data_IF_797632677976
#
_entry.id   IF_797632677976
#
_cell.length_a   1.000
_cell.length_b   1.000
_cell.length_c   1.000
_cell.angle_alpha   90.00
_cell.angle_beta   90.00
_cell.angle_gamma   90.00
#
_symmetry.space_group_name_H-M   'P 1'
#
loop_
_entity.id
_entity.type
_entity.pdbx_description
1 polymer ?
#
# COMPACT_ATOMS: atom_id res chain seq x y z
N UNK A 1 -32.97 61.27 -8.05
CA UNK A 1 -32.97 62.86 -7.86
C UNK A 1 -33.17 63.88 -8.83
N UNK A 2 -32.21 64.27 -9.70
CA UNK A 2 -32.06 64.95 -10.81
C UNK A 2 -33.53 65.16 -11.47
N UNK A 3 -34.46 64.08 -11.56
CA UNK A 3 -35.51 63.82 -12.15
C UNK A 3 -36.43 64.47 -11.30
N UNK A 4 -36.94 64.54 -10.14
CA UNK A 4 -37.72 65.14 -9.36
C UNK A 4 -37.75 66.55 -8.82
N UNK A 5 -36.10 67.29 -9.31
CA UNK A 5 -35.89 68.78 -9.37
C UNK A 5 -36.29 69.26 -10.14
N UNK A 6 -35.87 68.48 -11.79
CA UNK A 6 -36.28 68.66 -13.48
C UNK A 6 -37.77 68.81 -12.88
N UNK A 7 -38.66 68.01 -12.38
CA UNK A 7 -40.67 67.79 -12.31
C UNK A 7 -40.66 69.21 -12.25
N UNK A 8 -40.10 69.77 -10.61
CA UNK A 8 -40.81 70.46 -9.92
C UNK A 8 -40.24 71.76 -10.63
N UNK A 9 -39.11 71.78 -11.44
CA UNK A 9 -38.97 73.18 -12.05
C UNK A 9 -39.96 73.71 -13.33
N UNK A 10 -40.29 72.29 -13.88
CA UNK A 10 -41.52 72.17 -15.25
C UNK A 10 -42.92 72.91 -14.83
N UNK A 11 -43.11 72.48 -13.44
CA UNK A 11 -44.55 72.61 -13.14
C UNK A 11 -44.47 74.09 -12.38
N UNK A 12 -43.48 74.43 -11.96
CA UNK A 12 -43.41 75.99 -11.15
C UNK A 12 -43.25 76.58 -12.66
N UNK A 13 -42.60 76.26 -13.42
CA UNK A 13 -42.39 77.34 -15.09
C UNK A 13 -43.52 77.52 -15.65
N UNK A 14 -44.78 76.34 -15.61
CA UNK A 14 -45.61 76.17 -16.18
C UNK A 14 -46.47 77.15 -15.65
N UNK A 15 -46.73 76.99 -13.81
CA UNK A 15 -47.86 77.87 -13.51
C UNK A 15 -47.24 79.32 -13.70
N UNK A 16 -46.11 79.82 -13.27
CA UNK A 16 -46.05 80.87 -13.79
C UNK A 16 -46.52 81.47 -14.73
N UNK A 17 -45.55 80.91 -16.10
CA UNK A 17 -46.09 81.18 -17.09
C UNK A 17 -48.14 81.59 -17.20
N UNK A 18 -48.73 80.30 -16.93
CA UNK A 18 -49.95 80.54 -16.70
C UNK A 18 -50.52 81.82 -16.30
N UNK A 19 -50.12 82.36 -14.89
CA UNK A 19 -50.68 83.31 -14.08
C UNK A 19 -50.15 84.64 -14.83
N UNK A 20 -49.02 84.23 -15.71
CA UNK A 20 -48.76 85.56 -16.45
C UNK A 20 -49.69 86.39 -17.01
N UNK A 21 -49.87 84.98 -18.37
CA UNK A 21 -51.14 84.84 -19.05
C UNK A 21 -52.18 85.09 -18.83
N UNK A 22 -51.92 84.95 -17.80
CA UNK A 22 -53.81 85.44 -16.83
C UNK A 22 -54.00 86.54 -16.64
N UNK A 23 -52.76 87.48 -16.41
CA UNK A 23 -53.36 88.62 -15.81
C UNK A 23 -52.95 89.53 -17.07
N UNK A 24 -52.36 89.44 -18.25
CA UNK A 24 -51.68 90.18 -19.33
C UNK A 24 -53.29 90.37 -19.90
N UNK A 25 -53.24 91.43 -19.88
CA UNK A 25 -54.80 92.39 -20.81
C UNK A 25 -54.23 92.31 -22.51
N UNK A 26 -55.30 91.68 -23.03
CA UNK A 26 -55.39 91.70 -24.50
C UNK A 26 -54.61 92.30 -25.19
N UNK A 27 -53.28 91.98 -25.76
CA UNK A 27 -52.99 92.73 -26.80
C UNK A 27 -53.46 91.72 -28.51
N UNK A 28 -54.51 92.01 -29.04
CA UNK A 28 -54.98 91.76 -29.82
C UNK A 28 -54.74 92.09 -30.64
N UNK A 29 -53.59 91.56 -31.95
CA UNK A 29 -53.14 92.48 -33.49
C UNK A 29 -52.84 91.23 -33.94
N UNK A 30 -54.07 91.60 -34.82
CA UNK A 30 -54.17 89.98 -35.96
C UNK A 30 -54.52 88.86 -36.03
N UNK A 31 -55.24 88.26 -35.80
CA UNK A 31 -56.00 87.50 -36.04
C UNK A 31 -55.61 85.60 -35.34
N UNK A 32 -54.72 85.32 -34.96
CA UNK A 32 -54.67 84.51 -34.22
C UNK A 32 -54.13 84.74 -32.52
N UNK A 33 -55.05 84.28 -31.46
CA UNK A 33 -54.64 85.05 -30.64
C UNK A 33 -53.76 84.55 -29.64
N UNK A 34 -52.17 85.46 -29.96
CA UNK A 34 -50.83 85.52 -28.64
C UNK A 34 -51.29 84.29 -27.56
N UNK A 35 -52.21 84.37 -27.10
CA UNK A 35 -52.92 83.35 -25.72
C UNK A 35 -52.87 82.14 -25.67
N UNK A 36 -53.41 81.52 -27.23
CA UNK A 36 -53.33 80.16 -27.56
C UNK A 36 -52.10 80.01 -27.55
N UNK A 37 -50.88 80.51 -28.24
CA UNK A 37 -49.88 79.75 -28.93
C UNK A 37 -48.53 79.50 -27.48
N UNK A 38 -49.04 80.53 -26.49
CA UNK A 38 -47.56 80.07 -24.94
C UNK A 38 -48.76 79.31 -24.15
N UNK A 39 -50.05 79.47 -24.29
CA UNK A 39 -50.53 78.43 -23.14
C UNK A 39 -50.22 77.01 -23.76
N UNK A 40 -50.59 76.47 -24.71
CA UNK A 40 -50.16 75.12 -24.98
C UNK A 40 -49.23 74.57 -24.87
N UNK A 41 -47.84 75.11 -25.01
CA UNK A 41 -46.88 74.48 -24.75
C UNK A 41 -46.65 74.78 -23.02
N UNK A 42 -46.73 75.64 -22.55
CA UNK A 42 -47.15 75.57 -20.62
C UNK A 42 -47.76 74.66 -20.31
N UNK A 43 -49.05 74.57 -20.68
CA UNK A 43 -49.77 73.25 -20.14
C UNK A 43 -49.37 71.97 -20.66
N UNK A 44 -48.96 71.82 -21.65
CA UNK A 44 -47.90 70.62 -22.12
C UNK A 44 -46.96 70.31 -21.16
N UNK A 45 -46.24 71.46 -20.87
CA UNK A 45 -44.71 71.63 -20.20
C UNK A 45 -45.02 71.16 -18.50
N UNK A 46 -46.08 71.61 -17.87
CA UNK A 46 -46.44 71.32 -16.65
C UNK A 46 -47.16 69.65 -16.75
N UNK A 47 -47.97 69.47 -17.68
CA UNK A 47 -48.57 68.26 -17.82
C UNK A 47 -47.28 66.91 -17.90
N UNK A 48 -46.43 66.71 -18.82
CA UNK A 48 -44.95 66.43 -18.54
C UNK A 48 -44.48 66.82 -17.26
N UNK A 49 -44.33 67.75 -16.62
CA UNK A 49 -43.39 67.83 -15.36
C UNK A 49 -44.29 66.62 -14.56
N UNK A 50 -46.36 67.24 -14.34
CA UNK A 50 -46.72 65.94 -13.65
C UNK A 50 -46.47 64.28 -13.77
N UNK A 51 -46.44 64.11 -15.23
CA UNK A 51 -46.21 62.38 -15.60
C UNK A 51 -44.52 62.30 -15.22
N UNK A 52 -43.58 62.62 -15.16
CA UNK A 52 -42.25 62.80 -14.54
C UNK A 52 -42.58 62.81 -13.00
N UNK A 53 -43.11 63.63 -11.97
CA UNK A 53 -43.57 62.68 -10.65
C UNK A 53 -44.52 61.57 -10.38
N UNK A 54 -45.42 61.66 -11.06
CA UNK A 54 -45.82 60.10 -11.44
C UNK A 54 -44.99 59.27 -11.36
N UNK A 55 -44.38 59.20 -12.28
CA UNK A 55 -43.11 57.66 -12.69
C UNK A 55 -42.33 57.59 -11.35
N UNK A 56 -42.00 59.16 -11.06
CA UNK A 56 -40.72 58.90 -9.61
C UNK A 56 -41.26 58.22 -8.95
N UNK A 57 -42.49 58.58 -8.54
CA UNK A 57 -43.38 57.73 -6.94
C UNK A 57 -43.43 56.47 -7.12
N UNK A 58 -42.90 55.50 -8.29
CA UNK A 58 -43.48 54.33 -8.39
C UNK A 58 -42.04 53.73 -8.21
N UNK A 59 -42.24 53.11 -7.49
CA UNK A 59 -41.09 51.25 -7.59
C UNK A 59 -41.54 50.09 -7.41
N UNK A 60 -40.63 49.36 -8.39
CA UNK A 60 -41.34 47.39 -8.55
C UNK A 60 -39.58 47.31 -7.64
N UNK A 61 -39.74 46.09 -6.41
CA UNK A 61 -38.83 45.58 -6.16
C UNK A 61 -38.99 44.24 -6.75
N UNK A 62 -38.50 43.60 -7.71
CA UNK A 62 -38.43 42.08 -8.24
C UNK A 62 -38.61 41.21 -6.88
N UNK A 63 -39.14 39.44 -7.93
CA UNK A 63 -38.85 38.60 -6.71
C UNK A 63 -37.73 38.47 -6.17
N UNK A 64 -37.68 37.69 -5.14
CA UNK A 64 -36.38 37.21 -4.59
C UNK A 64 -35.33 38.76 -4.25
N UNK A 65 -35.45 39.21 -4.04
CA UNK A 65 -35.11 41.10 -3.89
C UNK A 65 -35.38 41.37 -2.65
N UNK A 66 -34.68 42.36 -1.79
CA UNK A 66 -35.43 43.63 -1.16
C UNK A 66 -34.40 44.84 -1.28
N UNK A 67 -36.19 45.61 -1.66
CA UNK A 67 -35.61 46.93 -1.69
C UNK A 67 -35.28 47.75 -0.57
N UNK A 68 -33.84 48.36 -0.12
CA UNK A 68 -33.45 49.16 0.57
C UNK A 68 -33.61 50.32 0.01
N UNK A 69 -34.72 51.60 0.91
CA UNK A 69 -34.98 52.98 0.56
C UNK A 69 -33.62 53.80 1.55
N UNK A 70 -33.22 54.42 0.62
CA UNK A 70 -32.18 55.36 1.16
C UNK A 70 -33.07 57.15 0.47
N UNK A 71 -32.58 57.91 1.50
CA UNK A 71 -32.90 59.34 1.78
C UNK A 71 -31.97 60.25 1.84
N UNK A 72 -31.48 61.09 0.85
CA UNK A 72 -30.45 61.89 0.65
C UNK A 72 -29.20 60.99 1.57
N UNK A 73 -28.51 59.93 1.03
CA UNK A 73 -28.03 58.63 1.85
C UNK A 73 -27.66 58.75 3.41
N UNK A 74 -29.41 58.32 3.46
CA UNK A 74 -29.50 57.86 4.99
C UNK A 74 -30.28 57.01 4.47
N UNK A 75 -29.75 55.34 5.00
CA UNK A 75 -30.51 54.44 5.04
C UNK A 75 -31.74 54.82 5.77
N UNK A 76 -32.95 54.22 5.48
CA UNK A 76 -33.93 54.52 6.04
C UNK A 76 -34.51 52.57 6.66
N UNK A 77 -34.90 52.55 8.30
CA UNK A 77 -35.22 51.38 8.89
C UNK A 77 -36.14 50.72 8.21
N UNK A 78 -36.58 51.08 7.18
CA UNK A 78 -37.84 49.84 6.08
C UNK A 78 -37.23 49.72 5.47
N UNK A 79 -37.67 47.95 4.91
CA UNK A 79 -37.37 47.23 4.00
C UNK A 79 -38.52 46.92 2.84
N UNK A 80 -37.83 47.31 2.01
CA UNK A 80 -39.56 46.97 0.95
C UNK A 80 -39.52 45.44 0.26
N UNK A 81 -41.02 45.12 0.28
CA UNK A 81 -40.56 43.49 0.12
C UNK A 81 -40.39 43.40 -1.87
N UNK A 82 -40.48 41.97 -2.02
CA UNK A 82 -41.07 42.15 -3.53
C UNK A 82 -42.27 42.51 -3.79
N UNK A 83 -42.30 43.27 -4.81
CA UNK A 83 -43.71 43.49 -5.55
C UNK A 83 -43.79 45.30 -5.67
N UNK A 84 -44.79 45.88 -6.15
CA UNK A 84 -45.28 47.21 -6.32
C UNK A 84 -45.20 48.37 -4.84
N UNK A 85 -44.10 48.97 -4.66
CA UNK A 85 -44.38 50.04 -3.88
C UNK A 85 -44.39 51.80 -4.39
N UNK A 86 -45.14 52.20 -3.59
CA UNK A 86 -45.30 53.66 -3.66
C UNK A 86 -44.08 53.89 -2.65
N UNK A 87 -43.36 54.93 -3.41
CA UNK A 87 -42.44 55.43 -2.57
C UNK A 87 -41.87 57.28 -2.83
N UNK A 88 -41.39 57.95 -1.88
CA UNK A 88 -41.46 59.52 -2.65
C UNK A 88 -40.77 59.38 -3.43
N UNK A 89 -40.97 60.73 -4.29
CA UNK A 89 -40.23 61.02 -5.51
C UNK A 89 -38.59 60.99 -4.98
N UNK A 90 -38.16 61.66 -3.55
CA UNK A 90 -37.02 62.35 -3.35
C UNK A 90 -36.32 60.55 -2.99
N UNK A 91 -36.90 59.75 -2.45
CA UNK A 91 -36.35 58.38 -2.47
C UNK A 91 -35.83 57.71 -3.52
N UNK A 92 -34.60 56.84 -2.85
CA UNK A 92 -34.36 55.64 -3.90
C UNK A 92 -33.61 54.37 -2.99
N UNK A 93 -34.77 53.80 -4.25
CA UNK A 93 -34.54 52.19 -3.55
C UNK A 93 -33.69 51.31 -4.48
N UNK A 94 -32.47 50.52 -3.61
CA UNK A 94 -31.44 49.81 -3.87
C UNK A 94 -32.04 48.40 -3.83
N UNK A 95 -32.16 47.96 -5.16
CA UNK A 95 -32.50 46.22 -4.54
C UNK A 95 -31.09 45.18 -4.39
N UNK A 96 -31.54 44.61 -3.40
CA UNK A 96 -29.86 43.50 -3.03
C UNK A 96 -30.98 42.36 -3.09
N UNK A 97 -30.31 41.33 -3.85
CA UNK A 97 -30.25 39.76 -4.07
C UNK A 97 -30.49 39.15 -2.69
N UNK A 98 -31.17 38.42 -2.02
CA UNK A 98 -31.54 37.92 -1.16
C UNK A 98 -31.57 36.00 -1.44
N UNK A 99 -31.37 35.65 -3.01
CA UNK A 99 -31.31 34.09 -3.43
C UNK A 99 -29.62 34.40 -3.57
N UNK A 100 -29.70 32.57 -3.67
CA UNK A 100 -28.65 31.72 -3.25
C UNK A 100 -27.80 32.34 -4.35
N UNK A 101 -26.75 32.73 -4.49
CA UNK A 101 -25.69 33.36 -5.66
C UNK A 101 -24.27 32.19 -4.86
N UNK A 102 -23.88 32.43 -6.26
CA UNK A 102 -22.52 31.53 -6.65
C UNK A 102 -21.09 32.45 -6.45
N UNK A 103 -20.13 32.37 -6.00
CA UNK A 103 -19.08 32.76 -5.93
C UNK A 103 -17.91 31.67 -6.17
N UNK A 104 -16.95 31.98 -7.02
CA UNK A 104 -15.59 31.03 -7.65
C UNK A 104 -14.67 32.07 -7.80
N UNK A 105 -13.93 32.14 -6.79
CA UNK A 105 -12.47 32.42 -6.24
C UNK A 105 -11.16 31.65 -6.62
N UNK A 106 -10.26 32.24 -7.22
CA UNK A 106 -8.96 31.30 -7.23
C UNK A 106 -8.10 32.12 -6.71
N UNK A 107 -7.38 31.39 -5.88
CA UNK A 107 -6.33 31.74 -4.83
C UNK A 107 -5.18 30.44 -4.88
N UNK A 108 -3.47 31.96 -4.98
CA UNK A 108 -2.56 30.92 -4.63
C UNK A 108 -2.45 31.20 -3.47
N UNK A 109 -2.00 30.25 -2.68
CA UNK A 109 -1.71 29.94 -1.42
C UNK A 109 -0.55 29.33 -1.14
N UNK A 110 0.06 29.18 0.20
CA UNK A 110 1.14 28.17 0.68
C UNK A 110 0.64 27.24 1.76
N UNK A 111 1.46 26.59 1.87
CA UNK A 111 1.11 25.32 2.74
C UNK A 111 2.18 25.17 3.79
N UNK A 112 1.58 24.86 5.12
CA UNK A 112 3.19 24.85 5.86
C UNK A 112 4.47 24.76 5.88
N UNK A 113 4.81 23.91 4.63
CA UNK A 113 5.90 23.42 4.51
C UNK A 113 6.28 24.06 2.89
N UNK A 114 5.85 25.32 2.95
CA UNK A 114 6.24 26.74 2.04
C UNK A 114 5.80 26.08 0.54
N UNK A 115 5.14 24.90 0.46
CA UNK A 115 4.65 24.72 -0.92
C UNK A 115 3.74 25.91 -1.29
N UNK A 116 3.40 26.26 -2.57
CA UNK A 116 2.77 26.75 -3.20
C UNK A 116 1.51 25.57 -3.87
N UNK A 117 0.39 26.72 -3.83
CA UNK A 117 -0.65 25.47 -4.06
C UNK A 117 -1.58 26.58 -4.87
N UNK A 118 -2.10 26.09 -5.59
CA UNK A 118 -3.25 26.73 -6.23
C UNK A 118 -5.14 26.13 -5.91
N UNK A 119 -5.74 27.16 -5.87
CA UNK A 119 -6.91 26.56 -4.96
C UNK A 119 -8.28 27.26 -5.05
N UNK A 120 -9.01 26.44 -5.91
CA UNK A 120 -10.34 26.72 -6.72
C UNK A 120 -11.56 26.54 -5.84
N UNK A 121 -11.73 27.70 -5.05
CA UNK A 121 -12.83 27.54 -3.95
C UNK A 121 -14.04 28.50 -4.54
N UNK A 122 -15.16 27.26 -4.00
CA UNK A 122 -17.03 27.90 -4.68
C UNK A 122 -17.76 28.40 -3.05
N UNK A 123 -18.08 29.25 -3.31
CA UNK A 123 -18.73 29.67 -1.89
C UNK A 123 -20.24 29.78 -2.66
N UNK A 124 -21.09 29.18 -2.14
CA UNK A 124 -22.71 29.59 -2.23
C UNK A 124 -23.40 30.85 -0.81
N UNK A 125 -23.75 31.46 -1.18
CA UNK A 125 -23.95 32.20 -0.12
C UNK A 125 -25.33 33.27 -0.53
N UNK A 126 -26.00 33.84 0.63
CA UNK A 126 -27.20 34.34 0.88
C UNK A 126 -27.03 35.44 1.84
N UNK A 127 -28.05 36.39 1.68
CA UNK A 127 -28.48 37.74 2.67
C UNK A 127 -29.99 37.34 3.06
N UNK A 128 -30.04 37.55 4.33
CA UNK A 128 -31.14 37.42 5.43
C UNK A 128 -32.30 38.75 4.75
N UNK A 129 -33.52 38.69 4.00
CA UNK A 129 -34.10 40.29 3.77
C UNK A 129 -34.22 40.87 5.07
N UNK A 130 -33.99 40.42 6.54
CA UNK A 130 -34.29 41.12 7.33
C UNK A 130 -32.94 41.63 7.83
N UNK A 131 -31.61 41.19 7.03
CA UNK A 131 -30.57 42.02 7.52
C UNK A 131 -30.35 42.62 6.11
N UNK A 132 -30.94 42.91 5.22
CA UNK A 132 -30.07 43.56 3.83
C UNK A 132 -30.13 44.71 4.19
N UNK A 133 -30.95 45.52 4.48
CA UNK A 133 -30.64 47.04 5.73
C UNK A 133 -28.93 47.16 5.99
N UNK A 134 -29.04 46.31 7.17
CA UNK A 134 -27.83 46.73 8.08
C UNK A 134 -26.40 46.54 7.04
N UNK A 135 -26.64 45.46 5.87
CA UNK A 135 -25.33 45.38 4.97
C UNK A 135 -25.44 46.12 4.09
N UNK A 136 -26.28 46.45 3.32
CA UNK A 136 -26.09 47.85 3.11
C UNK A 136 -25.81 49.15 3.66
N UNK A 137 -25.93 49.46 4.70
CA UNK A 137 -25.51 50.31 5.52
C UNK A 137 -23.50 50.06 6.39
N UNK A 138 -23.57 48.59 6.50
CA UNK A 138 -22.34 48.78 6.98
C UNK A 138 -21.22 48.56 5.90
N UNK A 139 -21.67 47.78 4.75
CA UNK A 139 -20.98 47.58 3.51
C UNK A 139 -21.17 48.29 2.00
N UNK A 140 -22.43 48.48 2.23
CA UNK A 140 -23.41 48.58 0.78
C UNK A 140 -23.64 47.85 -0.33
N UNK A 141 -23.63 48.07 -1.40
CA UNK A 141 -23.90 47.23 -2.70
C UNK A 141 -22.77 46.08 -3.28
N UNK A 142 -21.40 46.65 -2.62
CA UNK A 142 -20.36 45.90 -3.48
C UNK A 142 -19.59 45.03 -2.01
N UNK A 143 -21.16 44.15 -1.38
CA UNK A 143 -20.27 43.46 -0.59
C UNK A 143 -19.78 41.80 -0.93
N UNK A 144 -19.81 41.67 -1.71
CA UNK A 144 -19.15 40.66 -2.79
C UNK A 144 -17.33 40.73 -2.32
N UNK A 145 -17.14 41.96 -3.20
CA UNK A 145 -15.75 42.24 -3.34
C UNK A 145 -14.66 42.86 -2.19
N UNK A 146 -15.73 43.55 -1.35
CA UNK A 146 -15.58 44.29 -0.29
C UNK A 146 -15.18 42.97 1.41
N UNK A 147 -16.25 41.86 1.22
CA UNK A 147 -16.19 41.68 2.48
C UNK A 147 -16.17 39.53 1.90
N UNK A 148 -16.76 39.52 0.77
CA UNK A 148 -17.15 38.04 0.56
C UNK A 148 -15.03 37.47 0.57
N UNK A 149 -14.55 38.10 -0.71
CA UNK A 149 -13.61 37.76 -1.35
C UNK A 149 -12.88 37.94 -0.70
N UNK A 150 -12.45 38.79 0.11
CA UNK A 150 -11.28 38.76 1.48
C UNK A 150 -11.11 37.71 2.40
N UNK A 151 -12.69 37.66 2.71
CA UNK A 151 -12.78 36.41 3.90
C UNK A 151 -12.52 35.40 2.94
N UNK A 152 -12.85 34.78 1.85
CA UNK A 152 -12.66 33.53 1.40
C UNK A 152 -11.23 33.16 1.25
N UNK A 153 -10.79 34.48 0.89
CA UNK A 153 -9.36 34.64 0.66
C UNK A 153 -8.31 34.49 1.92
N UNK A 154 -8.63 34.97 3.04
CA UNK A 154 -8.38 34.64 4.56
C UNK A 154 -8.10 33.71 5.12
N UNK A 155 -9.74 32.98 4.70
CA UNK A 155 -10.24 32.04 5.28
C UNK A 155 -9.24 30.11 4.69
N UNK A 156 -9.28 30.79 3.33
CA UNK A 156 -8.62 29.69 2.82
C UNK A 156 -7.18 29.69 3.01
N UNK A 157 -5.97 30.69 3.02
CA UNK A 157 -4.64 30.86 3.59
C UNK A 157 -4.80 30.57 4.63
N UNK A 158 -5.78 31.08 5.69
CA UNK A 158 -4.98 30.89 6.92
C UNK A 158 -5.36 28.72 7.54
N UNK A 159 -6.16 28.25 7.24
CA UNK A 159 -6.41 27.04 6.85
C UNK A 159 -5.26 26.36 6.13
N UNK A 160 -5.30 26.56 4.71
CA UNK A 160 -4.01 26.09 4.17
C UNK A 160 -2.94 25.89 5.09
N UNK A 161 -2.51 27.25 5.52
CA UNK A 161 -0.59 27.43 6.09
C UNK A 161 -0.01 26.35 7.04
N UNK A 162 -1.70 25.93 7.78
CA UNK A 162 -1.73 24.89 8.62
C UNK A 162 -1.09 23.48 8.54
N UNK A 163 -1.37 22.71 7.34
CA UNK A 163 -1.61 21.64 6.56
C UNK A 163 -0.43 22.11 5.76
N UNK A 164 0.45 20.39 5.67
CA UNK A 164 1.84 20.22 4.84
C UNK A 164 0.80 19.86 3.83
N UNK A 165 1.66 20.27 2.54
CA UNK A 165 1.17 19.87 1.00
C UNK A 165 0.71 18.27 1.14
N UNK A 166 1.31 17.11 1.39
CA UNK A 166 0.86 15.89 0.91
C UNK A 166 -0.01 15.88 1.82
N UNK A 167 -0.37 16.34 3.16
CA UNK A 167 -1.62 16.53 3.91
C UNK A 167 -3.07 16.93 3.10
N UNK A 168 -2.57 18.28 2.34
CA UNK A 168 -4.10 19.33 1.43
C UNK A 168 -4.55 17.99 0.63
N UNK A 169 -4.08 16.84 -0.07
CA UNK A 169 -3.80 15.80 -1.03
C UNK A 169 -4.76 14.92 -0.20
N UNK A 170 -4.44 14.28 1.23
CA UNK A 170 -5.35 13.63 1.60
C UNK A 170 -6.19 13.73 2.60
N UNK A 171 -6.23 15.02 3.08
CA UNK A 171 -7.59 15.30 4.21
C UNK A 171 -8.09 16.60 3.71
N UNK A 172 -8.76 16.36 2.27
CA UNK A 172 -9.47 17.54 1.87
C UNK A 172 -10.53 17.71 1.97
N UNK A 173 -11.57 16.68 2.67
CA UNK A 173 -13.18 17.12 3.47
C UNK A 173 -12.44 17.84 4.34
N UNK A 174 -12.14 17.46 5.67
CA UNK A 174 -11.32 18.04 6.77
C UNK A 174 -10.80 19.61 6.28
N UNK A 175 -10.25 19.80 5.65
CA UNK A 175 -9.67 21.23 5.08
C UNK A 175 -11.01 21.85 4.52
N UNK A 176 -11.42 20.99 4.03
CA UNK A 176 -12.91 21.83 3.51
C UNK A 176 -14.02 22.51 4.54
N UNK A 177 -14.36 21.69 5.69
CA UNK A 177 -14.96 21.45 6.59
C UNK A 177 -14.23 22.58 7.95
N UNK A 178 -13.12 23.03 8.55
CA UNK A 178 -12.26 24.03 8.80
C UNK A 178 -12.14 24.91 7.91
N UNK A 179 -12.18 25.24 6.53
CA UNK A 179 -12.82 26.80 5.83
C UNK A 179 -13.70 27.11 6.13
N UNK A 180 -14.93 26.31 5.89
CA UNK A 180 -16.11 26.72 6.11
C UNK A 180 -16.60 26.78 7.38
N UNK A 181 -15.86 26.67 8.56
CA UNK A 181 -16.23 26.97 9.65
C UNK A 181 -15.68 28.31 10.16
N UNK A 182 -14.32 28.70 9.77
CA UNK A 182 -14.13 30.00 9.72
C UNK A 182 -14.56 30.66 9.03
N UNK A 183 -14.55 30.53 7.97
CA UNK A 183 -15.63 31.39 7.05
C UNK A 183 -16.85 31.55 7.68
N UNK A 184 -17.61 30.34 7.45
CA UNK A 184 -18.90 30.85 8.20
C UNK A 184 -18.78 32.17 9.36
N UNK A 185 -17.87 31.75 10.33
CA UNK A 185 -17.89 32.70 11.40
C UNK A 185 -17.21 34.20 10.88
N UNK A 186 -16.83 34.17 9.89
CA UNK A 186 -16.25 35.52 9.31
C UNK A 186 -17.53 36.29 8.70
N UNK A 187 -17.66 35.47 7.95
CA UNK A 187 -19.52 35.98 7.44
C UNK A 187 -20.53 36.94 7.88
N UNK A 188 -20.80 35.70 9.43
CA UNK A 188 -22.00 36.21 9.67
C UNK A 188 -21.74 37.06 10.50
N UNK A 189 -20.88 37.86 11.29
CA UNK A 189 -20.14 39.08 11.75
C UNK A 189 -21.13 40.30 10.72
N UNK A 190 -20.83 40.18 9.36
CA UNK A 190 -21.56 40.90 8.22
C UNK A 190 -23.05 40.56 8.21
N UNK A 191 -24.04 39.58 8.42
CA UNK A 191 -25.32 38.91 8.87
C UNK A 191 -25.19 38.70 7.14
N UNK A 192 -23.96 37.85 6.76
CA UNK A 192 -23.97 37.12 5.34
C UNK A 192 -24.32 35.55 5.54
N UNK A 193 -25.18 35.05 4.91
CA UNK A 193 -25.56 33.59 5.56
C UNK A 193 -24.27 32.41 4.46
N UNK A 194 -23.59 31.99 4.78
CA UNK A 194 -22.84 30.19 4.19
C UNK A 194 -23.67 29.21 3.81
N UNK A 195 -24.13 29.24 2.71
CA UNK A 195 -25.28 27.79 2.37
C UNK A 195 -24.53 26.72 2.24
N UNK A 196 -23.31 26.65 1.22
CA UNK A 196 -22.54 25.61 1.22
C UNK A 196 -21.12 26.26 0.54
N UNK A 197 -19.94 25.23 1.07
CA UNK A 197 -18.65 25.58 0.44
C UNK A 197 -18.31 24.18 -0.23
N UNK A 198 -17.16 24.58 -1.34
CA UNK A 198 -16.58 23.73 -2.37
C UNK A 198 -15.08 23.87 -2.44
N UNK A 199 -14.35 22.97 -2.55
CA UNK A 199 -13.08 23.06 -3.02
C UNK A 199 -13.28 22.19 -4.06
N UNK A 200 -13.43 23.27 -5.35
CA UNK A 200 -13.45 22.73 -6.78
C UNK A 200 -12.47 21.80 -7.18
N UNK A 201 -11.33 22.14 -6.99
CA UNK A 201 -9.71 22.28 -7.47
C UNK A 201 -8.42 22.68 -6.71
N UNK A 202 -7.43 22.28 -6.48
CA UNK A 202 -6.69 22.09 -6.05
C UNK A 202 -4.86 21.32 -6.31
N UNK A 203 -4.24 22.42 -7.15
CA UNK A 203 -3.00 22.14 -7.97
C UNK A 203 -1.75 22.81 -7.02
N UNK A 204 -0.80 21.99 -7.46
CA UNK A 204 0.76 21.73 -7.03
C UNK A 204 1.17 22.45 -8.15
N UNK A 205 2.45 23.06 -8.01
CA UNK A 205 3.67 23.28 -9.08
C UNK A 205 3.98 22.04 -9.59
N UNK A 206 4.35 21.91 -10.96
CA UNK A 206 4.73 20.81 -11.80
C UNK A 206 5.66 20.02 -10.92
N UNK A 207 7.48 20.95 -10.33
CA UNK A 207 8.12 20.20 -9.73
C UNK A 207 7.05 19.38 -8.89
N UNK A 208 6.70 19.97 -7.73
CA UNK A 208 6.39 19.81 -6.39
C UNK A 208 6.12 18.11 -6.91
N UNK A 209 4.82 18.32 -8.22
CA UNK A 209 4.01 16.84 -8.20
C UNK A 209 5.05 15.67 -8.78
N UNK A 210 6.04 16.13 -9.74
CA UNK A 210 6.92 15.49 -10.00
C UNK A 210 7.78 14.70 -8.95
N UNK A 211 8.21 15.69 -7.94
CA UNK A 211 8.97 15.01 -6.71
C UNK A 211 8.20 14.10 -5.82
N UNK A 212 6.96 14.42 -5.62
CA UNK A 212 6.22 13.37 -5.11
C UNK A 212 6.07 12.36 -5.85
N UNK A 213 5.70 12.31 -7.11
CA UNK A 213 5.67 11.32 -7.73
C UNK A 213 7.03 10.10 -7.64
N UNK A 214 7.96 10.60 -8.32
CA UNK A 214 8.83 10.31 -8.02
C UNK A 214 9.65 9.90 -6.59
N UNK A 215 9.57 10.16 -5.37
CA UNK A 215 9.74 9.87 -4.38
C UNK A 215 8.59 8.32 -4.10
N UNK A 216 7.19 8.31 -4.22
CA UNK A 216 6.51 7.34 -4.41
C UNK A 216 6.91 6.32 -4.89
N UNK A 217 7.17 6.27 -6.25
CA UNK A 217 7.94 5.27 -6.72
C UNK A 217 9.49 4.73 -6.32
N UNK A 218 10.19 6.03 -5.25
CA UNK A 218 11.59 5.30 -5.37
C UNK A 218 11.09 4.41 -3.83
N UNK A 219 10.09 5.04 -2.78
CA UNK A 219 9.18 4.20 -1.73
C UNK A 219 8.59 2.52 -2.35
N UNK A 220 8.10 3.00 -3.12
CA UNK A 220 7.30 1.18 -3.87
C UNK A 220 8.90 0.77 -4.30
N UNK A 221 9.73 0.91 -5.21
CA UNK A 221 10.77 0.44 -5.32
C UNK A 221 11.89 0.20 -4.42
N UNK A 222 12.02 0.77 -3.00
CA UNK A 222 12.49 0.25 -1.37
C UNK A 222 11.63 -0.88 -1.31
N UNK A 223 10.50 -0.57 -1.25
CA UNK A 223 9.48 -1.80 -0.75
C UNK A 223 9.26 -3.21 -1.25
N UNK A 224 9.69 -3.03 -2.36
CA UNK A 224 9.79 -4.39 -3.24
C UNK A 224 10.99 -4.35 -2.68
N UNK A 225 12.31 -4.00 -2.99
CA UNK A 225 13.34 -4.35 -2.76
C UNK A 225 13.88 -5.04 -1.54
N UNK A 226 13.03 -4.49 -0.14
CA UNK A 226 12.78 -5.02 0.97
C UNK A 226 12.28 -5.96 0.81
N UNK A 227 11.20 -6.68 -0.03
CA UNK A 227 10.23 -7.72 0.24
C UNK A 227 10.81 -8.51 -0.48
N UNK A 228 11.68 -8.22 -1.41
CA UNK A 228 13.02 -9.34 -2.59
C UNK A 228 14.07 -10.13 -1.42
N UNK A 229 14.43 -8.75 -0.29
CA UNK A 229 15.85 -9.44 0.41
C UNK A 229 15.40 -10.24 1.36
N UNK A 230 13.45 -9.58 1.94
CA UNK A 230 13.13 -10.75 3.10
C UNK A 230 12.64 -12.00 2.19
N UNK A 231 12.35 -12.04 1.40
CA UNK A 231 12.14 -13.60 0.38
C UNK A 231 13.57 -14.49 0.08
N UNK A 232 14.43 -13.70 -0.32
CA UNK A 232 15.97 -13.95 -0.48
C UNK A 232 16.38 -14.94 1.15
N UNK A 233 16.43 -14.25 1.87
CA UNK A 233 16.87 -14.58 3.27
C UNK A 233 15.76 -15.75 3.74
N UNK A 234 14.68 -15.59 3.67
CA UNK A 234 13.82 -16.96 4.10
C UNK A 234 13.78 -17.67 3.45
N UNK A 235 14.49 -17.88 1.77
CA UNK A 235 14.74 -19.10 1.11
C UNK A 235 16.06 -19.58 1.42
N UNK A 236 17.45 -18.57 1.79
CA UNK A 236 18.37 -19.35 2.56
C UNK A 236 18.32 -19.72 3.62
N UNK A 237 17.43 -19.44 4.81
CA UNK A 237 17.55 -20.22 5.98
C UNK A 237 16.63 -21.21 5.78
N UNK A 238 15.69 -21.37 4.71
CA UNK A 238 15.07 -22.74 4.45
C UNK A 238 15.83 -23.91 3.94
N UNK A 239 16.65 -23.38 3.10
CA UNK A 239 18.45 -23.67 2.57
C UNK A 239 18.75 -24.58 3.69
N UNK A 240 19.63 -23.81 4.16
CA UNK A 240 20.69 -24.12 5.47
C UNK A 240 19.76 -25.17 6.42
N UNK A 241 18.40 -24.84 6.74
CA UNK A 241 17.69 -25.82 7.33
C UNK A 241 17.56 -27.09 6.75
N UNK A 242 16.94 -27.32 5.45
CA UNK A 242 17.11 -28.10 4.69
C UNK A 242 18.74 -29.22 4.48
N UNK A 243 19.70 -28.18 4.01
CA UNK A 243 20.76 -29.04 4.38
C UNK A 243 21.38 -29.77 5.71
N UNK A 244 20.83 -28.63 6.94
CA UNK A 244 21.17 -29.40 8.49
C UNK A 244 20.11 -30.68 8.51
N UNK A 245 19.23 -30.49 8.11
CA UNK A 245 18.19 -31.79 8.18
C UNK A 245 18.91 -32.79 7.02
N UNK A 246 19.02 -32.55 5.83
CA UNK A 246 19.98 -34.02 5.55
C UNK A 246 20.89 -34.07 5.86
N UNK A 247 22.23 -33.36 6.10
CA UNK A 247 23.64 -33.68 6.62
C UNK A 247 23.16 -34.39 8.41
N UNK A 248 22.16 -34.05 8.99
CA UNK A 248 21.89 -34.96 9.97
C UNK A 248 21.46 -36.43 9.92
N UNK A 249 19.99 -36.37 8.96
CA UNK A 249 19.63 -37.91 8.15
C UNK A 249 20.88 -38.62 7.96
N UNK A 250 21.78 -37.68 7.07
CA UNK A 250 23.22 -38.78 6.41
C UNK A 250 23.57 -39.30 7.77
N UNK A 251 24.22 -38.39 8.45
CA UNK A 251 25.18 -38.75 9.55
C UNK A 251 24.22 -40.00 10.10
N UNK A 252 23.06 -39.82 10.47
CA UNK A 252 22.05 -40.77 11.42
C UNK A 252 22.13 -42.07 10.32
N UNK A 253 22.01 -42.15 8.94
CA UNK A 253 22.09 -43.08 8.63
C UNK A 253 23.29 -44.01 8.65
N UNK A 254 24.37 -43.20 8.57
CA UNK A 254 25.78 -43.76 8.12
C UNK A 254 25.91 -44.27 10.16
N UNK A 255 25.13 -43.66 11.10
CA UNK A 255 25.36 -44.14 12.46
C UNK A 255 24.75 -45.79 12.18
N UNK A 256 23.85 -45.44 11.84
CA UNK A 256 22.60 -46.78 11.79
C UNK A 256 23.30 -48.13 10.66
N UNK A 257 23.79 -47.74 9.91
CA UNK A 257 24.58 -48.82 8.89
C UNK A 257 26.41 -49.21 9.98
N UNK A 258 26.90 -48.16 10.15
CA UNK A 258 27.87 -48.76 11.36
C UNK A 258 28.09 -49.48 11.89
N UNK A 259 26.40 -49.22 12.97
CA UNK A 259 26.09 -50.14 14.19
C UNK A 259 25.81 -51.49 13.31
N UNK A 260 25.13 -51.64 12.31
CA UNK A 260 24.39 -52.90 11.28
C UNK A 260 26.13 -53.25 11.05
N UNK A 261 26.85 -53.06 10.98
CA UNK A 261 27.86 -53.44 10.07
C UNK A 261 29.20 -54.17 11.24
N UNK A 262 28.74 -53.35 12.57
CA UNK A 262 29.83 -53.94 13.59
C UNK A 262 28.72 -55.11 14.20
N UNK A 263 27.33 -55.59 14.24
CA UNK A 263 26.44 -56.53 14.24
C UNK A 263 27.08 -57.59 13.95
N UNK A 264 26.55 -57.26 11.82
CA UNK A 264 27.31 -57.98 11.13
C UNK A 264 28.58 -59.09 11.54
N UNK A 265 29.77 -58.01 11.56
CA UNK A 265 31.12 -58.70 12.29
C UNK A 265 31.03 -59.12 13.53
N UNK A 266 30.20 -58.64 14.48
CA UNK A 266 30.44 -59.68 15.66
C UNK A 266 29.86 -60.90 15.33
N UNK A 267 28.22 -61.17 15.06
CA UNK A 267 28.31 -62.91 14.62
C UNK A 267 28.75 -63.22 13.52
N UNK A 268 29.57 -62.73 12.73
CA UNK A 268 31.03 -63.35 12.06
C UNK A 268 32.11 -64.12 12.95
N UNK A 269 32.67 -63.19 13.59
CA UNK A 269 32.85 -63.32 15.00
C UNK A 269 32.82 -64.77 15.56
N UNK A 270 31.30 -64.55 16.18
CA UNK A 270 30.75 -65.74 16.87
C UNK A 270 30.75 -66.96 16.57
N UNK A 271 30.79 -67.05 14.86
CA UNK A 271 30.05 -68.15 13.97
C UNK A 271 31.59 -68.66 14.12
N UNK A 272 32.58 -67.96 13.48
CA UNK A 272 33.93 -68.62 13.59
C UNK A 272 34.38 -69.22 14.49
N UNK A 273 34.47 -68.49 15.70
CA UNK A 273 34.80 -69.56 16.89
C UNK A 273 34.00 -70.43 17.26
N UNK A 274 32.78 -70.64 16.62
CA UNK A 274 31.88 -71.86 17.16
C UNK A 274 32.18 -72.65 16.04
N UNK A 275 32.48 -72.54 14.70
CA UNK A 275 33.28 -73.81 13.74
C UNK A 275 34.47 -73.92 14.37
N UNK A 276 35.50 -73.25 14.76
CA UNK A 276 36.75 -73.40 15.31
C UNK A 276 36.98 -74.04 16.45
N UNK A 277 36.29 -74.02 17.25
CA UNK A 277 35.55 -74.75 18.39
C UNK A 277 35.34 -75.93 17.96
N UNK A 278 34.26 -76.46 17.01
CA UNK A 278 33.82 -77.55 16.76
C UNK A 278 34.91 -78.17 16.21
N UNK A 279 35.65 -77.70 15.29
CA UNK A 279 36.59 -78.30 14.06
C UNK A 279 37.80 -79.04 15.24
N UNK A 280 38.23 -78.02 16.48
CA UNK A 280 39.26 -78.55 17.33
C UNK A 280 38.92 -79.53 17.77
N UNK A 281 37.37 -79.41 18.77
CA UNK A 281 36.54 -80.63 19.03
C UNK A 281 37.50 -81.90 18.16
N UNK A 282 36.91 -81.95 17.13
CA UNK A 282 37.07 -83.10 15.95
C UNK A 282 38.32 -83.59 16.08
N UNK A 283 39.08 -82.60 15.68
CA UNK A 283 40.68 -82.94 15.54
C UNK A 283 41.20 -83.25 16.78
N UNK A 284 40.63 -82.88 18.22
CA UNK A 284 40.87 -83.63 19.50
C UNK A 284 40.63 -85.00 19.75
N UNK A 285 39.57 -84.90 18.90
CA UNK A 285 38.73 -86.64 19.22
C UNK A 285 39.21 -87.66 18.67
N UNK A 286 39.21 -87.19 17.31
CA UNK A 286 40.16 -88.03 16.51
C UNK A 286 41.65 -88.31 16.83
N UNK A 287 42.43 -87.36 17.42
CA UNK A 287 43.69 -87.83 17.84
C UNK A 287 43.72 -88.35 19.06
N UNK A 288 43.02 -88.42 19.86
CA UNK A 288 42.43 -89.04 20.54
C UNK A 288 42.59 -90.67 20.23
N UNK A 289 41.12 -90.58 19.83
CA UNK A 289 41.38 -91.78 19.04
C UNK A 289 42.37 -92.98 18.29
N UNK A 290 43.33 -92.06 17.95
CA UNK A 290 44.55 -92.58 16.56
C UNK A 290 45.34 -93.07 18.42
N UNK A 291 45.95 -92.51 19.07
CA UNK A 291 46.94 -92.44 19.98
C UNK A 291 46.28 -93.17 21.42
N UNK A 292 45.33 -93.92 21.34
CA UNK A 292 44.32 -94.95 22.72
C UNK A 292 44.21 -93.70 23.78
N UNK A 293 43.91 -92.52 23.58
CA UNK A 293 43.91 -91.51 24.67
C UNK A 293 42.35 -91.02 24.35
N UNK A 294 42.03 -90.44 26.27
CA UNK A 294 40.32 -89.70 26.29
C UNK A 294 40.66 -88.65 26.54
N UNK A 295 39.79 -87.74 25.73
CA UNK A 295 38.82 -86.66 25.83
C UNK A 295 38.50 -86.71 27.43
N UNK A 296 38.88 -85.54 28.28
CA UNK A 296 38.12 -85.03 29.13
C UNK A 296 37.73 -83.67 29.42
N UNK A 297 36.38 -83.18 29.87
CA UNK A 297 36.67 -81.61 29.87
C UNK A 297 36.76 -81.47 31.10
N UNK A 298 37.35 -80.79 31.99
CA UNK A 298 37.71 -79.98 33.02
C UNK A 298 36.47 -78.97 33.63
N UNK A 299 36.90 -78.78 35.23
CA UNK A 299 35.69 -78.13 35.12
C UNK A 299 35.82 -76.61 34.92
N UNK A 300 36.94 -75.96 34.34
CA UNK A 300 37.30 -74.96 33.57
C UNK A 300 36.52 -74.49 31.96
N UNK A 301 35.95 -76.36 31.79
CA UNK A 301 35.27 -75.78 30.88
C UNK A 301 36.23 -76.13 29.26
N UNK A 302 37.73 -76.81 29.38
CA UNK A 302 38.62 -76.84 28.77
C UNK A 302 38.64 -78.14 28.61
N UNK A 303 38.97 -78.67 27.15
CA UNK A 303 39.33 -79.76 26.94
C UNK A 303 40.88 -80.72 27.00
N UNK A 304 40.48 -81.30 27.66
CA UNK A 304 42.10 -81.85 28.03
C UNK A 304 42.21 -83.42 27.60
N UNK A 305 43.81 -83.80 26.93
CA UNK A 305 43.92 -85.09 26.29
C UNK A 305 44.19 -86.29 27.71
N UNK A 306 43.50 -87.21 27.87
CA UNK A 306 44.63 -88.31 28.94
C UNK A 306 44.64 -89.35 28.69
N UNK A 307 45.70 -89.96 28.86
CA UNK A 307 45.76 -91.48 28.69
C UNK A 307 45.21 -92.43 29.40
N UNK A 308 45.29 -93.24 28.97
CA UNK A 308 44.53 -94.50 29.77
C UNK A 308 45.13 -94.72 31.14
N UNK A 309 46.09 -94.34 31.74
CA UNK A 309 46.67 -94.42 32.91
C UNK A 309 46.08 -93.16 33.93
N UNK A 310 45.31 -92.46 33.14
CA UNK A 310 45.04 -91.00 34.27
C UNK A 310 46.02 -89.86 34.08
N UNK A 311 46.85 -90.26 33.51
CA UNK A 311 48.01 -89.04 33.51
C UNK A 311 47.60 -87.71 32.07
N UNK A 312 48.05 -86.59 31.97
CA UNK A 312 47.91 -85.99 31.03
C UNK A 312 48.86 -86.44 30.10
N UNK A 313 48.68 -85.92 28.53
CA UNK A 313 49.40 -86.08 27.77
C UNK A 313 50.89 -85.01 27.70
N UNK A 314 52.02 -85.18 27.73
CA UNK A 314 52.62 -84.38 27.64
C UNK A 314 53.32 -83.96 26.67
N UNK A 315 53.81 -82.45 26.00
CA UNK A 315 53.53 -81.78 25.34
C UNK A 315 54.81 -82.32 23.80
N UNK A 316 55.83 -82.99 24.33
CA UNK A 316 56.52 -84.15 23.41
C UNK A 316 55.92 -85.13 22.85
N UNK A 317 54.78 -85.81 23.69
CA UNK A 317 53.60 -86.82 23.10
C UNK A 317 52.87 -86.38 22.70
N UNK A 318 52.44 -85.20 22.62
CA UNK A 318 51.09 -84.79 22.09
C UNK A 318 51.40 -84.25 20.22
N UNK A 319 52.96 -83.24 20.50
CA UNK A 319 53.56 -83.26 18.46
C UNK A 319 53.80 -84.72 18.23
N UNK A 320 54.04 -85.84 18.47
CA UNK A 320 54.27 -86.93 17.89
C UNK A 320 52.98 -87.65 17.73
N UNK A 321 52.13 -87.22 18.91
CA UNK A 321 50.75 -87.65 18.32
C UNK A 321 49.63 -87.06 17.07
N UNK A 322 50.24 -86.09 16.84
CA UNK A 322 49.96 -84.54 15.66
C UNK A 322 50.43 -85.27 14.77
N UNK A 323 51.67 -85.37 14.48
CA UNK A 323 52.62 -85.90 13.17
C UNK A 323 51.86 -87.99 13.00
N UNK A 324 51.85 -88.09 13.96
CA UNK A 324 50.40 -89.23 13.49
C UNK A 324 49.41 -88.87 12.72
N UNK A 325 48.66 -88.04 13.60
CA UNK A 325 46.86 -87.24 12.82
C UNK A 325 47.38 -86.97 11.49
N UNK A 326 48.47 -86.01 11.15
CA UNK A 326 49.20 -85.61 9.67
C UNK A 326 49.07 -86.63 9.09
N UNK A 327 49.83 -87.86 9.18
CA UNK A 327 50.32 -88.93 8.40
C UNK A 327 48.78 -89.53 8.00
N UNK A 328 47.62 -89.77 8.87
CA UNK A 328 46.68 -90.40 8.94
C UNK A 328 45.80 -89.30 7.65
N UNK A 329 45.75 -88.55 7.70
CA UNK A 329 44.86 -87.61 6.86
C UNK A 329 45.96 -87.35 5.55
N UNK A 330 47.28 -87.47 5.56
CA UNK A 330 47.63 -87.57 4.25
C UNK A 330 47.42 -89.00 3.87
N UNK A 331 47.25 -90.26 4.70
CA UNK A 331 46.79 -91.77 4.13
C UNK A 331 45.45 -91.54 3.44
N UNK A 332 44.18 -90.90 4.41
CA UNK A 332 43.03 -90.71 3.99
C UNK A 332 42.37 -89.89 2.49
N UNK A 333 43.34 -88.76 2.01
CA UNK A 333 43.57 -88.07 1.23
C UNK A 333 44.02 -88.69 -0.08
N UNK A 334 44.97 -90.10 -0.02
CA UNK A 334 46.16 -90.45 -1.23
C UNK A 334 44.73 -91.17 -1.65
N UNK A 335 45.27 -90.60 -3.05
CA UNK A 335 43.86 -91.30 -4.34
C UNK A 335 44.53 -92.51 -4.71
N UNK A 336 45.32 -93.24 -4.41
CA UNK A 336 45.94 -94.66 -5.05
C UNK A 336 47.08 -94.97 -6.26
N UNK A 337 47.70 -93.59 -6.82
CA UNK A 337 48.29 -93.35 -7.69
C UNK A 337 49.68 -93.44 -7.08
N UNK A 338 50.64 -94.68 -7.52
CA UNK A 338 52.09 -94.50 -7.68
C UNK A 338 52.79 -92.99 -8.30
N UNK A 339 53.61 -92.32 -7.81
CA UNK A 339 54.42 -91.75 -8.84
C UNK A 339 55.03 -92.28 -9.80
N UNK A 340 55.47 -91.63 -11.06
CA UNK A 340 56.63 -92.46 -11.86
C UNK A 340 57.64 -91.31 -11.75
N UNK A 341 58.74 -92.33 -11.10
CA UNK A 341 60.30 -91.92 -10.88
C UNK A 341 61.07 -92.03 -12.20
N UNK A 342 61.39 -90.65 -13.41
CA UNK A 342 61.98 -91.39 -14.29
C UNK A 342 63.69 -90.71 -13.79
N UNK A 343 64.32 -91.93 -13.83
CA UNK A 343 65.85 -91.65 -13.14
C UNK A 343 66.33 -91.79 -15.07
N UNK A 344 66.72 -89.87 -15.31
CA UNK A 344 67.82 -89.56 -16.26
C UNK A 344 69.30 -88.95 -15.95
N UNK A 345 70.25 -89.36 -16.24
CA UNK A 345 71.45 -88.89 -16.74
C UNK A 345 71.49 -87.24 -16.58
N UNK A 346 71.93 -86.75 -15.30
CA UNK A 346 72.31 -85.51 -15.35
C UNK A 346 71.48 -84.52 -13.88
N UNK A 347 71.96 -84.62 -12.99
CA UNK A 347 70.73 -83.44 -12.09
C UNK A 347 69.99 -82.92 -12.36
N UNK A 348 69.38 -82.64 -11.04
CA UNK A 348 67.96 -82.11 -10.52
C UNK A 348 66.41 -83.12 -11.41
N UNK A 349 65.85 -83.62 -9.72
CA UNK A 349 64.65 -84.16 -9.95
C UNK A 349 63.48 -83.30 -9.64
N UNK A 350 63.17 -82.85 -10.52
CA UNK A 350 61.56 -81.85 -10.14
C UNK A 350 60.32 -82.99 -10.50
N UNK A 351 59.59 -82.58 -9.21
CA UNK A 351 58.49 -83.66 -9.24
C UNK A 351 57.45 -82.32 -9.98
N UNK A 352 56.62 -82.86 -10.61
CA UNK A 352 55.48 -81.80 -11.50
C UNK A 352 54.60 -82.97 -11.18
N UNK A 353 53.60 -82.58 -10.72
CA UNK A 353 52.22 -83.25 -10.26
C UNK A 353 51.44 -82.74 -11.54
N UNK A 354 50.82 -83.44 -12.45
CA UNK A 354 50.26 -83.09 -13.81
C UNK A 354 48.47 -83.60 -13.34
N UNK A 355 47.86 -82.89 -13.39
CA UNK A 355 46.23 -83.22 -12.98
C UNK A 355 45.40 -83.78 -13.59
N UNK A 356 44.10 -84.01 -13.31
CA UNK A 356 43.15 -84.57 -14.49
C UNK A 356 41.49 -84.79 -13.82
N UNK A 357 40.78 -83.67 -13.93
CA UNK A 357 40.50 -82.92 -15.23
C UNK A 357 39.61 -84.05 -16.42
N UNK A 358 38.06 -83.39 -16.22
CA UNK A 358 37.56 -84.20 -17.06
C UNK A 358 36.45 -82.79 -17.53
N UNK A 359 36.45 -82.02 -18.17
CA UNK A 359 35.68 -81.47 -18.90
C UNK A 359 34.56 -81.32 -19.87
N UNK A 360 33.93 -80.84 -20.13
CA UNK A 360 33.04 -80.82 -20.98
C UNK A 360 33.07 -79.18 -21.84
N UNK A 361 33.64 -79.04 -22.53
CA UNK A 361 33.96 -77.36 -23.46
C UNK A 361 32.53 -76.93 -24.29
N UNK A 362 32.30 -75.67 -23.98
CA UNK A 362 31.94 -75.23 -25.47
C UNK A 362 32.27 -73.61 -25.36
N UNK A 363 32.42 -73.33 -26.88
CA UNK A 363 32.71 -71.74 -26.74
C UNK A 363 32.40 -70.44 -26.45
N UNK A 364 32.37 -69.38 -26.23
CA UNK A 364 33.88 -68.46 -26.92
C UNK A 364 33.39 -67.38 -27.30
N UNK A 365 33.03 -66.31 -27.08
CA UNK A 365 33.48 -65.07 -28.05
C UNK A 365 33.83 -63.97 -27.12
N UNK A 366 34.94 -63.63 -27.72
CA UNK A 366 35.56 -62.54 -27.86
C UNK A 366 35.06 -61.02 -27.62
N UNK A 367 35.67 -59.89 -27.41
CA UNK A 367 35.59 -58.75 -28.14
C UNK A 367 35.56 -57.61 -27.02
N UNK A 368 36.63 -57.41 -26.27
CA UNK A 368 36.82 -55.58 -26.39
C UNK A 368 36.51 -54.94 -27.68
N UNK A 369 36.20 -53.54 -27.88
CA UNK A 369 37.01 -52.07 -27.03
C UNK A 369 36.64 -51.41 -25.63
#
# INVERSE_FOLDING_TARGET
>A
MLGFIVAIIFIIGGIVTFIVMSKSRSLTKGGKSVKRFAFIPALAGSALGVMLIVSSVVATVPTGHTGVVTVFGKVEDNVLDAGFHVKAPWEEVVNMDNRVQKATVNLACFSSDIQEVEVKYTLNYQIKKSNAQEIYKTVGVDYYDTVITPSVAESVKTITAHYTAESLIGNRDELAENIEILLGQQLDRYNIEVVSTAIEDMDFTNEFTNAVEAKQVAVQNKLKAQTEQEQKTMEAEQAANRAKIEANASAEIARIQAEADKQVAEIGADSAEYQGRKEAAIAMQRLASINGWSVVTGEDGINRLVKSDGTDVSSEELKRGTEKLIEYYYIEQWNGVLPETYVGEKDVSTIILGTGGNGDDNGGNAGNP
#
